data_IF_670866274001
#
_entry.id   IF_670866274001
#
_cell.length_a   1.000
_cell.length_b   1.000
_cell.length_c   1.000
_cell.angle_alpha   90.00
_cell.angle_beta   90.00
_cell.angle_gamma   90.00
#
_symmetry.space_group_name_H-M   'P 1'
#
loop_
_entity.id
_entity.type
_entity.pdbx_description
1 polymer ?
#
# COMPACT_ATOMS: atom_id res chain seq x y z
N UNK A 1 -54.12 10.36 12.76
CA UNK A 1 -53.31 11.69 13.21
C UNK A 1 -51.84 10.88 13.23
N UNK A 2 -51.54 10.27 12.41
CA UNK A 2 -50.03 9.42 12.78
C UNK A 2 -48.84 10.37 13.03
N UNK A 3 -48.31 10.39 13.95
CA UNK A 3 -47.35 11.05 14.22
C UNK A 3 -45.87 10.57 13.79
N UNK A 4 -45.15 10.89 12.78
CA UNK A 4 -44.06 10.55 12.56
C UNK A 4 -43.15 10.63 13.06
N UNK A 5 -42.32 9.82 13.88
CA UNK A 5 -41.46 10.01 14.71
C UNK A 5 -40.13 9.48 14.14
N UNK A 6 -39.67 10.58 13.16
CA UNK A 6 -38.19 11.00 12.52
C UNK A 6 -37.14 10.58 13.37
N UNK A 7 -36.59 9.09 13.02
CA UNK A 7 -35.06 8.66 13.55
C UNK A 7 -33.97 9.29 12.76
N UNK A 8 -33.78 10.56 13.79
CA UNK A 8 -32.37 10.88 13.12
C UNK A 8 -31.26 9.95 13.60
N UNK A 9 -30.60 9.58 12.23
CA UNK A 9 -29.24 8.87 12.40
C UNK A 9 -28.29 9.95 12.61
N UNK A 10 -28.02 10.29 13.78
CA UNK A 10 -26.99 11.09 13.84
C UNK A 10 -25.39 10.26 13.71
N UNK A 11 -25.25 11.05 12.26
CA UNK A 11 -24.11 11.16 11.63
C UNK A 11 -23.06 11.55 13.15
N UNK A 12 -22.20 10.11 13.02
CA UNK A 12 -20.75 10.00 14.29
C UNK A 12 -20.05 10.79 13.56
N UNK A 13 -20.12 11.82 14.41
CA UNK A 13 -18.63 12.53 13.97
C UNK A 13 -17.24 11.93 14.42
N UNK A 14 -17.17 11.07 13.86
CA UNK A 14 -15.75 10.30 13.52
C UNK A 14 -14.31 11.43 13.73
N UNK A 15 -14.20 11.57 15.28
CA UNK A 15 -13.02 12.22 15.54
C UNK A 15 -11.92 11.82 14.23
N UNK A 16 -11.11 12.47 13.20
CA UNK A 16 -10.18 12.16 12.14
C UNK A 16 -8.64 12.00 12.95
N UNK A 17 -8.65 11.87 14.21
CA UNK A 17 -7.93 11.09 14.51
C UNK A 17 -8.18 9.30 15.37
N UNK A 18 -9.31 8.97 14.72
CA UNK A 18 -10.11 7.66 15.07
C UNK A 18 -10.00 7.19 13.74
N UNK A 19 -9.90 7.50 12.64
CA UNK A 19 -9.87 7.30 11.45
C UNK A 19 -8.14 6.56 11.22
N UNK A 20 -8.20 4.96 11.14
CA UNK A 20 -7.01 4.57 11.02
C UNK A 20 -6.70 4.59 10.05
N UNK A 21 -7.36 4.70 8.76
CA UNK A 21 -7.21 4.65 7.45
C UNK A 21 -6.43 5.85 6.98
N UNK A 22 -7.10 7.16 7.57
CA UNK A 22 -6.10 8.04 7.84
C UNK A 22 -4.75 8.33 8.53
N UNK A 23 -4.59 7.47 9.42
CA UNK A 23 -3.88 7.38 9.95
C UNK A 23 -2.11 6.89 9.57
N UNK A 24 -2.65 5.36 8.79
CA UNK A 24 -2.26 5.29 7.74
C UNK A 24 -1.55 5.48 6.76
N UNK A 25 -3.04 6.60 5.68
CA UNK A 25 -2.40 7.20 4.77
C UNK A 25 -1.11 9.05 4.82
N UNK A 26 -1.39 9.05 6.27
CA UNK A 26 -0.58 10.16 6.20
C UNK A 26 1.04 9.56 7.06
N UNK A 27 1.11 8.13 7.45
CA UNK A 27 2.58 7.37 8.04
C UNK A 27 3.07 6.21 6.60
N UNK A 28 2.47 6.76 5.28
CA UNK A 28 3.16 6.16 4.04
C UNK A 28 4.73 6.96 3.60
N UNK A 29 5.78 6.84 3.49
CA UNK A 29 6.48 6.87 3.50
C UNK A 29 6.65 6.04 1.81
N UNK A 30 6.81 7.26 0.71
CA UNK A 30 7.46 7.08 -0.64
C UNK A 30 8.98 7.31 -0.91
N UNK A 31 9.51 5.98 -1.44
CA UNK A 31 10.84 6.09 -1.35
C UNK A 31 10.83 6.00 -2.92
N UNK A 32 12.16 6.37 -4.06
CA UNK A 32 12.54 6.05 -4.94
C UNK A 32 13.70 5.73 -5.50
N UNK A 33 14.17 4.51 -6.19
CA UNK A 33 15.73 4.36 -6.74
C UNK A 33 15.40 5.03 -7.57
N UNK A 34 15.76 6.05 -8.18
CA UNK A 34 16.16 6.26 -9.70
C UNK A 34 14.59 6.50 -10.09
N UNK A 35 14.81 6.74 -11.47
CA UNK A 35 13.30 7.06 -12.32
C UNK A 35 12.50 5.86 -12.66
N UNK A 36 13.39 4.57 -12.28
CA UNK A 36 12.30 2.85 -12.64
C UNK A 36 11.92 2.32 -11.49
N UNK A 37 11.95 2.84 -10.38
CA UNK A 37 11.38 2.18 -9.23
C UNK A 37 10.91 2.90 -8.13
N UNK A 38 9.87 3.03 -7.57
CA UNK A 38 9.40 3.20 -6.55
C UNK A 38 8.59 2.54 -5.82
N UNK A 39 9.01 2.50 -4.17
CA UNK A 39 8.11 1.64 -3.26
C UNK A 39 7.47 2.57 -1.93
N UNK A 40 6.72 1.92 -1.50
CA UNK A 40 5.87 2.28 -0.19
C UNK A 40 6.07 1.39 0.91
N UNK A 41 6.61 2.45 1.88
CA UNK A 41 6.91 1.95 3.27
C UNK A 41 6.33 2.57 4.37
N UNK A 42 6.14 2.24 5.68
CA UNK A 42 6.22 2.72 6.55
C UNK A 42 6.67 2.51 7.99
N UNK A 43 7.39 3.69 8.74
CA UNK A 43 8.09 2.94 10.01
C UNK A 43 7.15 2.20 10.76
N UNK A 44 8.46 1.25 11.42
CA UNK A 44 7.80 -0.28 12.47
C UNK A 44 6.89 0.60 13.53
N UNK A 45 7.11 1.93 14.18
CA UNK A 45 6.34 2.09 15.15
C UNK A 45 5.58 3.52 14.37
N UNK A 46 5.07 3.19 13.46
CA UNK A 46 4.14 4.19 12.87
C UNK A 46 3.07 3.61 13.01
N UNK A 47 2.44 2.10 13.17
CA UNK A 47 1.34 1.82 13.68
C UNK A 47 1.41 0.93 14.69
N UNK A 48 0.78 1.18 16.03
CA UNK A 48 0.90 0.55 17.29
C UNK A 48 0.36 -1.25 16.66
N UNK A 49 1.40 -2.07 17.68
CA UNK A 49 0.91 -3.29 16.81
C UNK A 49 0.97 -3.94 15.08
N UNK A 50 2.30 -2.99 14.89
CA UNK A 50 2.49 -3.96 13.48
C UNK A 50 3.65 -4.36 13.61
N UNK A 51 3.80 -5.55 12.90
CA UNK A 51 4.79 -6.31 13.13
C UNK A 51 5.54 -6.80 11.98
N UNK A 52 6.79 -6.43 11.81
CA UNK A 52 7.09 -7.02 10.15
C UNK A 52 7.84 -8.43 10.41
N UNK A 53 8.94 -8.70 9.10
CA UNK A 53 9.71 -10.02 9.37
C UNK A 53 10.33 -9.71 10.16
N UNK A 54 11.26 -8.98 10.47
CA UNK A 54 12.37 -8.56 11.49
C UNK A 54 11.78 -8.56 13.05
N UNK A 55 10.52 -8.11 13.65
CA UNK A 55 10.17 -7.68 14.78
C UNK A 55 9.83 -8.77 15.86
N UNK A 56 9.98 -10.33 15.18
CA UNK A 56 9.69 -11.51 16.22
C UNK A 56 8.09 -11.69 15.77
N UNK A 57 7.64 -12.78 15.60
CA UNK A 57 6.72 -13.43 15.89
C UNK A 57 5.49 -13.19 16.99
N UNK A 58 4.10 -12.42 16.67
CA UNK A 58 3.33 -12.63 15.41
C UNK A 58 3.63 -11.97 14.45
N UNK A 59 3.60 -11.45 12.83
CA UNK A 59 3.79 -10.70 12.13
C UNK A 59 2.80 -10.34 11.76
N UNK A 60 2.88 -9.20 10.97
CA UNK A 60 1.62 -8.51 10.37
C UNK A 60 1.42 -8.96 8.96
N UNK A 61 0.23 -9.60 8.33
CA UNK A 61 -0.30 -9.47 7.02
C UNK A 61 -0.55 -8.48 6.38
N UNK A 62 0.21 -7.93 5.19
CA UNK A 62 -0.23 -7.05 4.72
C UNK A 62 -0.76 -7.47 3.06
N UNK A 63 -1.80 -6.90 2.26
CA UNK A 63 -2.51 -7.40 1.61
C UNK A 63 -2.66 -6.37 0.78
N UNK A 64 -1.80 -6.10 -0.41
CA UNK A 64 -1.74 -5.10 -1.73
C UNK A 64 -2.57 -5.72 -2.85
N UNK A 65 -3.48 -4.48 -3.45
CA UNK A 65 -3.83 -4.80 -4.62
C UNK A 65 -3.62 -3.48 -5.11
N UNK A 66 -3.44 -3.59 -6.92
CA UNK A 66 -2.98 -2.92 -7.44
C UNK A 66 -3.86 -2.78 -8.94
N UNK A 67 -4.61 -1.40 -8.90
CA UNK A 67 -5.26 -0.86 -9.78
C UNK A 67 -4.60 0.43 -10.92
N UNK A 68 -5.16 1.03 -11.53
CA UNK A 68 -5.19 1.97 -12.02
C UNK A 68 -3.77 2.75 -13.15
N UNK A 69 -3.65 1.35 -13.93
CA UNK A 69 -3.08 1.13 -14.75
C UNK A 69 -1.45 0.38 -14.55
N UNK A 70 -2.14 -0.58 -13.32
CA UNK A 70 -1.22 -1.69 -13.35
C UNK A 70 -0.92 -3.10 -14.18
N UNK A 71 -2.09 -3.00 -14.96
CA UNK A 71 -1.86 -4.02 -15.79
C UNK A 71 -1.45 -4.04 -17.10
N UNK A 72 -1.58 -2.81 -17.36
CA UNK A 72 -0.59 -1.64 -18.58
C UNK A 72 0.98 -1.88 -18.21
N UNK A 73 1.37 -1.70 -17.24
CA UNK A 73 2.60 -1.42 -16.60
C UNK A 73 3.30 -2.69 -16.68
N UNK A 74 2.47 -3.68 -16.04
CA UNK A 74 2.91 -5.11 -16.37
C UNK A 74 3.06 -5.77 -17.68
N UNK A 75 1.93 -5.49 -18.37
CA UNK A 75 2.42 -6.06 -19.99
C UNK A 75 3.55 -5.24 -20.32
N UNK A 76 3.93 -4.11 -20.00
CA UNK A 76 5.14 -3.41 -20.40
C UNK A 76 6.26 -3.78 -19.40
N UNK A 77 6.42 -4.80 -18.72
CA UNK A 77 7.34 -5.64 -17.91
C UNK A 77 7.69 -4.74 -16.70
N UNK A 78 7.03 -3.90 -16.25
CA UNK A 78 7.13 -3.69 -14.81
C UNK A 78 6.54 -4.43 -14.14
N UNK A 79 7.40 -4.84 -12.79
CA UNK A 79 7.00 -5.42 -11.81
C UNK A 79 6.23 -4.91 -10.45
N UNK A 80 5.11 -5.68 -10.48
CA UNK A 80 4.27 -5.29 -9.04
C UNK A 80 5.05 -5.80 -7.89
N UNK A 81 5.22 -5.46 -6.57
CA UNK A 81 6.24 -5.84 -5.87
C UNK A 81 4.67 -6.05 -4.41
N UNK A 82 4.59 -7.58 -3.79
CA UNK A 82 4.17 -7.49 -2.96
C UNK A 82 5.02 -6.94 -1.45
N UNK A 83 4.50 -6.95 -0.44
CA UNK A 83 5.13 -6.59 1.00
C UNK A 83 6.26 -6.71 1.10
N UNK A 84 6.38 -7.98 0.98
CA UNK A 84 7.60 -9.08 1.07
C UNK A 84 8.46 -8.73 0.15
N UNK A 85 8.66 -7.60 -0.97
CA UNK A 85 9.22 -6.91 -2.23
C UNK A 85 9.02 -8.40 -3.32
N UNK A 86 8.78 -9.49 -3.63
CA UNK A 86 8.57 -10.77 -4.42
C UNK A 86 7.30 -9.90 -5.53
N UNK A 87 7.84 -10.47 -6.40
CA UNK A 87 6.96 -9.83 -7.62
C UNK A 87 5.35 -10.88 -7.43
N UNK A 88 4.48 -10.14 -7.97
CA UNK A 88 3.59 -10.58 -7.44
C UNK A 88 3.38 -10.91 -9.50
N UNK A 89 2.91 -12.75 -9.87
CA UNK A 89 3.27 -13.15 -10.94
C UNK A 89 1.65 -13.29 -11.22
N UNK A 90 0.51 -13.29 -10.43
CA UNK A 90 -0.42 -13.79 -11.07
C UNK A 90 -1.86 -12.64 -10.67
N UNK A 91 -2.53 -12.53 -10.75
CA UNK A 91 -3.51 -11.18 -10.64
C UNK A 91 -3.33 -9.87 -10.02
N UNK A 92 -3.67 -9.44 -9.79
CA UNK A 92 -3.07 -7.98 -8.65
C UNK A 92 -2.89 -7.69 -7.50
N UNK A 93 -3.19 -8.44 -6.71
CA UNK A 93 -3.42 -8.81 -5.04
C UNK A 93 -2.36 -9.60 -4.80
N UNK A 94 -1.71 -9.51 -3.66
CA UNK A 94 -1.02 -10.44 -2.96
C UNK A 94 -1.18 -10.22 -1.18
N UNK A 95 -1.23 -11.20 -0.57
CA UNK A 95 -0.56 -11.11 0.80
C UNK A 95 0.16 -11.49 1.08
N UNK A 96 1.29 -10.87 1.96
CA UNK A 96 2.63 -11.52 2.23
C UNK A 96 2.93 -10.72 3.95
N UNK A 97 4.08 -11.17 4.53
CA UNK A 97 4.65 -10.41 5.32
C UNK A 97 5.15 -9.17 5.22
N UNK A 98 5.63 -8.13 5.91
CA UNK A 98 5.94 -6.84 5.08
C UNK A 98 7.73 -7.00 5.17
N UNK A 99 8.42 -6.74 4.70
CA UNK A 99 9.98 -6.71 4.81
C UNK A 99 10.46 -5.95 5.50
N UNK A 100 11.55 -5.96 6.26
CA UNK A 100 12.59 -4.94 7.24
C UNK A 100 13.50 -3.99 6.11
N UNK A 101 12.89 -3.14 5.54
CA UNK A 101 13.84 -2.08 5.04
C UNK A 101 15.23 -1.54 5.17
N UNK A 102 14.91 -1.53 6.52
CA UNK A 102 16.15 -1.14 7.57
C UNK A 102 15.26 0.02 8.85
N UNK A 103 14.54 -0.55 9.19
CA UNK A 103 14.05 -0.04 10.50
C UNK A 103 12.21 0.59 10.12
N UNK A 104 12.14 0.58 8.56
CA UNK A 104 10.78 0.61 7.91
C UNK A 104 10.24 -0.68 7.48
N UNK A 105 9.15 -0.65 7.27
CA UNK A 105 8.35 -1.58 6.41
C UNK A 105 8.45 -1.95 5.27
N UNK A 106 8.24 -2.21 3.79
CA UNK A 106 7.97 -2.51 2.73
C UNK A 106 6.54 -2.89 2.53
N UNK A 107 5.86 -1.88 1.78
CA UNK A 107 4.38 -2.32 2.26
C UNK A 107 3.81 -2.54 0.47
N UNK A 108 4.81 -2.59 -0.39
CA UNK A 108 4.77 -2.97 -1.90
C UNK A 108 4.98 -1.93 -2.97
N UNK A 109 5.28 -2.31 -4.22
CA UNK A 109 6.31 -1.33 -5.06
C UNK A 109 5.69 -1.64 -6.55
N UNK A 110 6.40 -0.51 -7.15
CA UNK A 110 6.73 -0.64 -9.18
C UNK A 110 8.05 -0.37 -9.14
N UNK A 111 8.60 -1.69 -9.97
CA UNK A 111 9.81 -1.37 -10.26
C UNK A 111 9.86 -1.94 -12.40
N UNK A 112 10.12 -0.61 -12.66
CA UNK A 112 9.72 -1.11 -14.37
C UNK A 112 11.89 -0.72 -15.26
N UNK A 113 12.68 -1.58 -14.11
CA UNK A 113 13.85 -1.23 -14.45
C UNK A 113 14.20 -2.40 -15.69
N UNK A 114 13.03 -3.47 -16.17
CA UNK A 114 12.84 -4.15 -17.16
C UNK A 114 12.32 -4.08 -18.39
N UNK A 115 11.10 -2.98 -17.96
CA UNK A 115 10.33 -2.39 -18.99
C UNK A 115 10.49 -1.57 -20.17
N UNK A 116 9.65 -1.43 -21.26
CA UNK A 116 9.56 -0.76 -22.41
C UNK A 116 10.02 0.83 -22.06
N UNK A 117 10.55 1.59 -22.76
CA UNK A 117 10.38 3.02 -22.25
C UNK A 117 9.12 3.41 -22.51
N UNK A 118 8.58 4.42 -21.53
CA UNK A 118 7.42 4.91 -20.95
C UNK A 118 7.38 5.57 -19.04
N UNK A 119 6.29 6.13 -19.62
CA UNK A 119 5.76 6.23 -17.98
C UNK A 119 4.47 5.57 -17.19
N UNK A 120 5.06 4.70 -16.46
CA UNK A 120 3.80 3.51 -16.11
C UNK A 120 3.59 4.34 -14.33
N UNK A 121 2.49 4.04 -14.59
CA UNK A 121 1.46 4.54 -13.29
C UNK A 121 1.05 3.03 -12.26
N UNK A 122 0.53 2.87 -11.17
CA UNK A 122 0.10 1.64 -10.90
C UNK A 122 -0.54 2.37 -9.32
N UNK A 123 -1.85 2.33 -9.38
CA UNK A 123 -2.58 2.33 -7.95
C UNK A 123 -2.41 1.38 -7.07
N UNK A 124 -1.50 1.51 -5.67
CA UNK A 124 -1.69 0.66 -4.66
C UNK A 124 -2.08 0.65 -3.72
N UNK A 125 -3.17 0.02 -3.28
CA UNK A 125 -4.48 -0.36 -1.86
C UNK A 125 -3.81 -1.06 -1.05
N UNK A 126 -3.15 -0.89 0.19
CA UNK A 126 -2.62 -1.44 1.05
C UNK A 126 -3.58 -1.80 2.13
N UNK A 127 -3.94 -3.22 2.65
CA UNK A 127 -4.20 -3.73 3.75
C UNK A 127 -4.16 -4.36 4.96
N UNK A 128 -4.47 -4.21 6.23
CA UNK A 128 -3.77 -4.77 6.83
C UNK A 128 -4.71 -4.78 8.74
N UNK A 129 -4.12 -5.75 9.00
CA UNK A 129 -4.70 -5.73 10.91
C UNK A 129 -3.54 -5.78 11.70
N UNK A 130 -3.65 -4.85 12.76
CA UNK A 130 -2.30 -4.38 14.12
C UNK A 130 -3.38 -4.49 14.44
N UNK A 131 -2.91 -4.53 15.98
CA UNK A 131 -3.46 -4.53 17.55
C UNK A 131 -4.82 -4.37 17.67
N UNK A 132 -5.74 -5.50 16.00
CA UNK A 132 -7.29 -6.14 16.59
C UNK A 132 -7.84 -4.80 15.99
N UNK A 133 -7.07 -4.16 14.70
CA UNK A 133 -7.51 -2.79 14.46
C UNK A 133 -7.28 -3.26 12.86
N UNK A 134 -8.00 -2.62 11.93
CA UNK A 134 -7.89 -2.31 10.60
C UNK A 134 -7.40 -1.51 9.66
N UNK A 135 -6.97 -1.29 8.97
CA UNK A 135 -6.19 -0.46 8.28
C UNK A 135 -5.80 -0.29 6.61
N UNK A 136 -6.46 0.78 6.10
CA UNK A 136 -6.44 0.69 4.74
C UNK A 136 -5.94 1.92 4.08
N UNK A 137 -5.26 2.11 2.97
CA UNK A 137 -4.32 3.49 2.79
C UNK A 137 -4.72 2.83 0.81
N UNK A 138 -4.51 3.62 0.01
CA UNK A 138 -4.46 4.15 -1.18
C UNK A 138 -3.57 4.77 -1.34
N UNK A 139 -2.41 4.57 -2.32
CA UNK A 139 -1.38 5.87 -3.05
C UNK A 139 -1.14 5.02 -4.27
N UNK A 140 -0.73 6.12 -5.01
CA UNK A 140 -0.41 5.77 -6.53
C UNK A 140 1.56 5.88 -7.20
N UNK A 141 2.06 4.68 -7.42
CA UNK A 141 3.58 4.66 -7.15
C UNK A 141 3.88 4.86 -8.81
N UNK A 142 4.80 5.52 -9.44
CA UNK A 142 5.19 5.84 -10.67
C UNK A 142 6.24 6.03 -11.07
N UNK A 143 6.81 5.27 -12.11
CA UNK A 143 7.58 4.77 -12.58
C UNK A 143 8.05 4.98 -14.19
N UNK A 144 9.27 6.42 -14.62
CA UNK A 144 9.69 6.19 -15.93
C UNK A 144 11.17 5.79 -16.47
N UNK A 145 10.55 5.10 -17.39
CA UNK A 145 11.82 4.80 -18.57
C UNK A 145 12.35 5.63 -19.18
N UNK A 146 13.54 6.23 -19.33
CA UNK A 146 14.08 6.71 -20.49
C UNK A 146 14.19 6.01 -21.57
N UNK A 147 14.70 6.46 -23.21
CA UNK A 147 15.68 5.92 -23.85
C UNK A 147 17.23 5.49 -23.43
N UNK A 148 17.11 4.47 -23.58
CA UNK A 148 18.82 4.02 -23.85
C UNK A 148 19.82 4.98 -23.70
N UNK A 149 20.21 5.26 -22.75
CA UNK A 149 22.03 6.03 -23.31
C UNK A 149 22.58 5.45 -24.47
#
# INVERSE_FOLDING_TARGET
>A
MVVLSSVVILAGCTNPSDNNDALLQNSLLKSAAGQVYQFVSISNTAIPGFENSSSGSPYTQVTVTYSGGAEAARAAKCSLLAADLSTITSGLTATTVSFDTGGDSALGGLDCGAANQGNYSADITISFIAGGVSYTATTTLEAKVGPPA
#
